data_IF_517621138274
#
_entry.id   IF_517621138274
#
_cell.length_a   1.000
_cell.length_b   1.000
_cell.length_c   1.000
_cell.angle_alpha   90.00
_cell.angle_beta   90.00
_cell.angle_gamma   90.00
#
_symmetry.space_group_name_H-M   'P 1'
#
loop_
_entity.id
_entity.type
_entity.pdbx_description
1 polymer ?
#
# COMPACT_ATOMS: atom_id res chain seq x y z
N UNK A 1 16.46 -23.46 16.11
CA UNK A 1 14.81 -22.93 16.34
C UNK A 1 14.77 -21.84 15.82
N UNK A 2 14.83 -21.37 14.97
CA UNK A 2 14.05 -19.91 14.41
C UNK A 2 13.01 -20.14 13.88
N UNK A 3 12.31 -19.36 14.81
CA UNK A 3 10.49 -19.87 14.58
C UNK A 3 10.18 -19.16 12.90
N UNK A 4 9.85 -20.20 11.86
CA UNK A 4 9.14 -20.04 11.04
C UNK A 4 7.52 -18.96 11.42
N UNK A 5 8.05 -17.71 10.90
CA UNK A 5 6.69 -17.10 10.77
C UNK A 5 5.86 -17.02 9.65
N UNK A 6 4.92 -17.68 9.45
CA UNK A 6 4.22 -17.67 8.10
C UNK A 6 3.59 -16.30 7.88
N UNK A 7 4.12 -16.06 7.04
CA UNK A 7 3.19 -15.14 5.99
C UNK A 7 2.05 -15.49 6.69
N UNK A 8 1.14 -14.45 6.57
CA UNK A 8 -0.52 -14.07 6.95
C UNK A 8 -0.93 -13.95 5.76
N UNK A 9 -1.71 -14.39 4.84
CA UNK A 9 -1.97 -13.76 3.58
C UNK A 9 -3.29 -13.06 3.89
N UNK A 10 -3.33 -12.17 2.89
CA UNK A 10 -4.25 -10.78 3.33
C UNK A 10 -5.95 -10.56 3.69
N UNK A 11 -5.94 -12.52 3.22
CA UNK A 11 -7.56 -12.73 2.67
C UNK A 11 -7.65 -13.82 4.70
N UNK A 12 -6.13 -13.95 5.48
CA UNK A 12 -6.34 -14.20 6.71
C UNK A 12 -5.93 -13.61 7.97
N UNK A 13 -5.73 -12.23 7.50
CA UNK A 13 -5.34 -11.22 8.74
C UNK A 13 -6.68 -10.21 8.82
N UNK A 14 -7.24 -10.72 9.77
CA UNK A 14 -8.76 -10.48 9.92
C UNK A 14 -8.62 -8.80 10.58
N UNK A 15 -7.71 -8.81 11.08
CA UNK A 15 -7.56 -7.36 11.46
C UNK A 15 -7.53 -6.44 10.71
N UNK A 16 -7.12 -6.61 9.16
CA UNK A 16 -6.88 -5.73 8.05
C UNK A 16 -7.90 -5.44 7.91
N UNK A 17 -8.71 -6.88 7.65
CA UNK A 17 -10.35 -7.04 6.67
C UNK A 17 -11.42 -6.20 7.72
N UNK A 18 -11.33 -6.24 8.85
CA UNK A 18 -12.24 -6.02 9.72
C UNK A 18 -12.02 -4.21 9.84
N UNK A 19 -10.74 -3.69 9.68
CA UNK A 19 -10.67 -2.21 9.51
C UNK A 19 -10.99 -1.90 8.36
N UNK A 20 -10.40 -2.49 7.36
CA UNK A 20 -10.78 -1.64 6.05
C UNK A 20 -12.56 -2.21 5.86
N UNK A 21 -13.32 -3.16 6.36
CA UNK A 21 -14.77 -3.33 5.73
C UNK A 21 -15.55 -2.30 6.63
N UNK A 22 -15.19 -1.91 8.37
CA UNK A 22 -15.48 -0.91 9.22
C UNK A 22 -15.19 0.42 8.84
N UNK A 23 -14.33 1.01 7.96
CA UNK A 23 -14.07 2.10 7.06
C UNK A 23 -15.12 2.38 5.84
N UNK A 24 -14.98 1.27 4.99
CA UNK A 24 -16.01 1.15 3.90
C UNK A 24 -17.38 1.21 4.61
N UNK A 25 -17.90 0.72 5.73
CA UNK A 25 -19.34 0.70 5.84
C UNK A 25 -19.44 2.02 6.87
N UNK A 26 -18.61 2.86 7.57
CA UNK A 26 -19.08 3.92 7.65
C UNK A 26 -18.58 5.15 6.57
N UNK A 27 -17.79 5.10 5.85
CA UNK A 27 -18.18 5.55 4.30
C UNK A 27 -19.57 6.08 4.08
N UNK A 28 -19.53 5.09 3.56
CA UNK A 28 -20.81 4.35 2.94
C UNK A 28 -22.47 4.58 3.49
N UNK A 29 -22.35 4.30 4.76
CA UNK A 29 -23.40 5.18 5.42
C UNK A 29 -23.57 6.22 5.54
N UNK A 30 -22.56 7.09 6.20
CA UNK A 30 -22.29 8.72 6.32
C UNK A 30 -22.94 9.51 4.77
N UNK A 31 -22.20 8.36 3.38
CA UNK A 31 -22.59 9.13 2.33
C UNK A 31 -24.39 8.90 2.61
N UNK A 32 -24.85 7.89 2.58
CA UNK A 32 -26.20 7.50 2.10
C UNK A 32 -27.32 8.51 3.13
N UNK A 33 -26.40 8.41 4.49
CA UNK A 33 -27.67 9.78 5.36
C UNK A 33 -27.27 11.07 4.51
N UNK A 34 -26.43 11.46 3.98
CA UNK A 34 -26.31 12.85 3.50
C UNK A 34 -27.08 12.66 1.87
N UNK A 35 -26.94 12.11 1.25
CA UNK A 35 -27.98 11.55 -0.22
C UNK A 35 -29.26 11.68 0.32
N UNK A 36 -30.25 11.08 1.51
CA UNK A 36 -31.26 10.91 2.05
C UNK A 36 -31.64 12.30 2.69
N UNK A 37 -31.35 12.99 3.30
CA UNK A 37 -31.62 13.90 4.11
C UNK A 37 -31.11 15.50 3.12
N UNK A 38 -29.83 15.21 2.75
CA UNK A 38 -29.75 16.52 1.84
C UNK A 38 -30.17 16.48 0.43
N UNK A 39 -30.82 17.84 -0.29
CA UNK A 39 -30.61 18.22 -1.62
C UNK A 39 -29.21 18.53 -2.07
N UNK A 40 -29.06 18.16 -3.43
CA UNK A 40 -27.84 18.57 -3.55
C UNK A 40 -27.56 20.08 -3.70
N UNK A 41 -26.06 20.68 -3.28
CA UNK A 41 -25.84 21.42 -2.92
C UNK A 41 -26.48 22.26 -1.66
N UNK A 42 -27.54 21.66 -0.48
CA UNK A 42 -28.21 21.83 0.86
C UNK A 42 -27.02 22.06 1.85
N UNK A 43 -27.09 23.08 2.46
CA UNK A 43 -25.93 22.72 3.46
C UNK A 43 -26.76 22.68 5.02
N UNK A 44 -26.02 22.10 5.97
CA UNK A 44 -26.91 21.73 6.82
C UNK A 44 -25.31 21.94 7.83
N UNK A 45 -24.95 23.06 9.37
CA UNK A 45 -25.99 23.90 8.57
C UNK A 45 -26.24 24.80 7.84
N UNK A 46 -27.00 25.89 7.44
CA UNK A 46 -26.66 26.67 6.19
C UNK A 46 -25.53 27.69 6.36
N UNK A 47 -25.04 28.08 7.25
CA UNK A 47 -23.73 29.01 7.73
C UNK A 47 -22.99 28.61 8.46
N UNK A 48 -21.88 29.25 9.07
CA UNK A 48 -21.05 28.76 9.75
C UNK A 48 -19.44 27.61 9.32
N UNK A 49 -18.38 27.94 10.02
CA UNK A 49 -17.18 27.43 9.52
C UNK A 49 -17.15 25.97 9.60
N UNK A 50 -18.14 24.85 9.79
CA UNK A 50 -18.09 23.67 9.75
C UNK A 50 -19.85 23.49 9.48
N UNK A 51 -19.87 22.52 8.28
CA UNK A 51 -21.25 22.12 8.08
C UNK A 51 -21.15 20.74 7.21
N UNK A 52 -21.87 20.46 6.66
CA UNK A 52 -22.26 19.30 5.73
C UNK A 52 -23.34 19.25 4.61
N UNK A 53 -22.00 19.83 3.96
CA UNK A 53 -22.69 20.19 2.09
C UNK A 53 -22.91 18.85 1.30
N UNK A 54 -23.90 18.45 0.73
CA UNK A 54 -24.26 17.62 -0.30
C UNK A 54 -23.42 17.93 -1.63
N UNK A 55 -22.18 17.67 -1.99
CA UNK A 55 -21.98 17.67 -3.27
C UNK A 55 -21.51 16.97 -3.86
N UNK A 56 -21.46 16.70 -5.54
CA UNK A 56 -21.26 15.57 -6.35
C UNK A 56 -19.66 15.98 -6.77
N UNK A 57 -18.51 15.11 -6.57
CA UNK A 57 -17.51 14.81 -6.87
C UNK A 57 -17.08 14.37 -8.24
N UNK A 58 -17.12 14.81 -9.43
CA UNK A 58 -17.14 14.01 -10.88
C UNK A 58 -15.36 14.07 -11.21
N UNK A 59 -14.16 14.34 -10.22
CA UNK A 59 -13.03 15.24 -10.02
C UNK A 59 -12.13 14.28 -9.57
N UNK A 60 -11.18 14.24 -9.04
CA UNK A 60 -9.67 13.97 -8.04
C UNK A 60 -10.17 15.47 -7.26
N UNK A 61 -9.14 15.43 -6.37
CA UNK A 61 -8.80 16.73 -5.40
C UNK A 61 -8.41 17.63 -6.21
N UNK A 62 -8.40 19.01 -6.04
CA UNK A 62 -8.03 20.11 -7.12
C UNK A 62 -8.77 20.40 -8.40
N UNK A 63 -9.82 19.21 -8.53
CA UNK A 63 -9.87 19.61 -10.16
C UNK A 63 -9.51 18.95 -10.93
N UNK A 64 -8.75 18.08 -11.20
CA UNK A 64 -7.76 17.30 -12.11
C UNK A 64 -8.95 16.53 -12.65
N UNK A 65 -9.04 16.30 -13.88
CA UNK A 65 -9.92 15.08 -14.25
C UNK A 65 -11.15 15.32 -14.49
N UNK A 66 -12.29 16.87 -13.86
CA UNK A 66 -13.30 16.76 -14.26
C UNK A 66 -13.73 16.27 -15.27
N UNK A 67 -15.27 15.86 -15.07
CA UNK A 67 -15.90 14.54 -15.75
C UNK A 67 -15.59 13.44 -16.75
N UNK A 68 -14.01 13.14 -16.24
CA UNK A 68 -13.31 12.21 -16.22
C UNK A 68 -13.28 11.13 -14.95
N UNK A 69 -14.17 10.15 -15.22
CA UNK A 69 -14.89 9.19 -14.14
C UNK A 69 -13.67 8.05 -13.61
N UNK A 70 -13.37 7.79 -15.45
CA UNK A 70 -12.51 6.72 -16.13
C UNK A 70 -11.54 6.18 -15.58
N UNK A 71 -10.55 7.46 -15.88
CA UNK A 71 -9.34 7.55 -15.03
C UNK A 71 -9.18 7.14 -13.47
N UNK A 72 -9.85 8.21 -13.01
CA UNK A 72 -10.47 7.80 -11.49
C UNK A 72 -10.37 6.44 -10.93
N UNK A 73 -11.44 5.78 -11.69
CA UNK A 73 -11.46 4.27 -11.64
C UNK A 73 -10.51 3.77 -11.30
N UNK A 74 -9.27 4.02 -12.70
CA UNK A 74 -8.14 3.02 -12.62
C UNK A 74 -6.84 3.34 -11.51
N UNK A 75 -7.39 4.24 -11.33
CA UNK A 75 -6.09 4.94 -10.31
C UNK A 75 -6.24 5.12 -8.89
N UNK A 76 -7.57 4.49 -8.81
CA UNK A 76 -8.02 3.79 -7.20
C UNK A 76 -8.07 2.28 -7.51
N UNK A 77 -8.24 1.49 -8.60
CA UNK A 77 -7.84 0.03 -8.76
C UNK A 77 -6.53 0.00 -8.83
N UNK A 78 -5.31 0.79 -9.58
CA UNK A 78 -3.72 0.71 -9.62
C UNK A 78 -3.40 1.28 -7.97
N UNK A 79 -4.41 2.06 -7.18
CA UNK A 79 -3.88 2.40 -5.70
C UNK A 79 -3.64 1.03 -5.06
N UNK A 80 -4.79 0.48 -4.64
CA UNK A 80 -5.68 -0.81 -3.87
C UNK A 80 -4.51 -1.73 -4.47
N UNK A 81 -4.30 -2.04 -5.76
CA UNK A 81 -3.31 -2.96 -5.86
C UNK A 81 -1.67 -2.51 -5.55
N UNK A 82 -1.73 -1.73 -5.55
CA UNK A 82 -0.05 -1.05 -5.15
C UNK A 82 -0.33 -0.96 -3.09
N UNK A 83 -1.09 -1.38 -2.58
CA UNK A 83 -1.23 -1.30 -0.90
C UNK A 83 -1.15 -2.57 -0.55
N UNK A 84 -1.57 -3.48 -1.63
CA UNK A 84 -2.22 -5.31 -1.39
C UNK A 84 -0.19 -5.85 -1.91
N UNK A 85 0.34 -5.16 -2.86
CA UNK A 85 1.65 -5.40 -3.04
C UNK A 85 2.45 -4.81 -1.31
N UNK A 86 2.30 -3.97 -1.49
CA UNK A 86 3.01 -3.67 0.07
C UNK A 86 3.06 -4.32 1.09
N UNK A 87 1.39 -4.80 1.52
CA UNK A 87 1.48 -5.53 2.33
C UNK A 87 2.27 -6.88 1.90
N UNK A 88 1.97 -7.29 0.96
CA UNK A 88 2.37 -8.79 0.47
C UNK A 88 3.80 -9.28 1.03
N UNK A 89 4.98 -7.89 0.82
CA UNK A 89 6.28 -8.01 0.68
C UNK A 89 6.95 -7.64 1.78
N UNK A 90 5.57 -7.54 3.40
CA UNK A 90 6.04 -7.99 3.95
C UNK A 90 5.64 -8.94 4.66
N UNK A 91 6.68 -9.87 5.69
CA UNK A 91 6.32 -11.16 6.11
C UNK A 91 5.39 -10.98 7.63
N UNK A 92 5.95 -10.11 8.54
CA UNK A 92 5.12 -10.11 9.83
C UNK A 92 4.50 -8.37 9.43
N UNK A 93 3.55 -8.22 8.99
CA UNK A 93 3.48 -6.55 9.00
C UNK A 93 2.92 -6.06 10.44
N UNK A 94 3.45 -4.93 10.35
CA UNK A 94 3.43 -4.59 12.43
C UNK A 94 1.31 -3.99 12.61
N UNK A 95 1.19 -4.16 13.61
CA UNK A 95 -0.03 -3.51 14.09
C UNK A 95 -0.70 -1.73 13.36
N UNK A 96 0.83 -1.12 13.23
CA UNK A 96 0.48 -0.17 12.72
C UNK A 96 0.47 -0.11 10.89
N UNK A 97 1.20 -1.03 10.39
CA UNK A 97 0.71 -1.08 9.44
C UNK A 97 -0.56 -1.45 8.75
N UNK A 98 -0.64 -2.59 9.73
CA UNK A 98 -2.48 -3.30 9.34
C UNK A 98 -3.03 -1.48 9.15
N UNK A 99 -3.60 -1.04 10.23
CA UNK A 99 -4.07 0.38 10.48
C UNK A 99 -3.86 0.87 9.33
N UNK A 100 -2.83 1.26 8.89
CA UNK A 100 -2.41 2.37 7.84
C UNK A 100 -3.12 1.66 6.45
N UNK A 101 -2.90 0.88 5.95
CA UNK A 101 -3.59 -0.26 5.07
C UNK A 101 -4.68 -0.25 4.68
N UNK A 102 -5.51 -0.37 6.23
CA UNK A 102 -6.63 -1.24 6.22
C UNK A 102 -7.76 0.64 6.04
N UNK A 103 -6.90 1.65 6.49
CA UNK A 103 -7.74 2.75 6.31
C UNK A 103 -7.32 3.46 5.03
N UNK A 104 -6.93 3.03 4.31
CA UNK A 104 -6.55 3.40 3.13
C UNK A 104 -7.43 2.79 1.90
N UNK A 105 -7.18 1.54 2.34
CA UNK A 105 -7.60 0.25 1.59
C UNK A 105 -9.14 0.89 1.49
N UNK A 106 -9.96 0.59 2.80
CA UNK A 106 -11.56 0.80 3.27
C UNK A 106 -11.78 2.14 2.42
N UNK A 107 -11.03 2.99 2.33
CA UNK A 107 -11.50 4.40 1.82
C UNK A 107 -11.22 4.45 0.32
N UNK A 108 -10.52 4.06 -0.41
CA UNK A 108 -9.86 4.06 -1.56
C UNK A 108 -11.30 2.82 -2.10
N UNK A 109 -11.81 1.67 -1.68
CA UNK A 109 -12.89 1.27 -1.58
C UNK A 109 -14.20 1.61 -2.13
N UNK A 110 -14.54 2.50 -0.84
CA UNK A 110 -15.94 3.01 -0.90
C UNK A 110 -16.12 4.11 -1.94
N UNK A 111 -15.10 5.35 -1.95
CA UNK A 111 -15.08 6.31 -3.05
C UNK A 111 -14.90 5.46 -4.58
N UNK A 112 -14.35 4.51 -4.36
CA UNK A 112 -14.27 3.26 -5.73
C UNK A 112 -15.78 3.16 -6.27
N UNK A 113 -16.64 2.74 -5.08
CA UNK A 113 -18.04 2.18 -5.33
C UNK A 113 -18.52 3.28 -5.55
N UNK A 114 -18.71 4.20 -5.28
CA UNK A 114 -19.77 5.73 -5.92
C UNK A 114 -19.30 5.72 -7.04
N UNK A 115 -18.06 5.61 -7.27
CA UNK A 115 -17.50 6.12 -9.09
C UNK A 115 -18.21 5.37 -9.98
N UNK A 116 -18.39 3.83 -9.39
CA UNK A 116 -18.96 3.09 -10.36
C UNK A 116 -20.19 2.80 -10.18
N UNK A 117 -20.93 2.92 -9.18
CA UNK A 117 -22.84 3.18 -9.04
C UNK A 117 -23.51 4.40 -9.57
N UNK A 118 -22.62 5.16 -9.12
CA UNK A 118 -23.14 7.04 -9.27
C UNK A 118 -22.56 7.47 -10.52
N UNK A 119 -21.20 7.49 -10.98
CA UNK A 119 -20.50 7.76 -11.69
C UNK A 119 -19.60 8.98 -11.26
N UNK A 120 -19.62 9.26 -10.01
CA UNK A 120 -19.43 10.76 -9.19
C UNK A 120 -19.45 10.26 -7.25
N UNK A 121 -18.13 10.89 -6.66
CA UNK A 121 -18.13 10.67 -5.17
C UNK A 121 -18.90 11.55 -4.84
N UNK A 122 -19.85 11.11 -3.94
CA UNK A 122 -20.79 11.63 -2.50
C UNK A 122 -19.55 12.57 -1.50
N UNK A 123 -19.69 13.76 -1.55
CA UNK A 123 -18.71 14.49 -0.90
C UNK A 123 -20.02 15.27 0.93
N UNK A 124 -18.92 15.77 1.71
CA UNK A 124 -20.37 16.27 2.72
C UNK A 124 -19.42 17.11 3.55
N UNK A 125 -18.26 17.12 3.92
CA UNK A 125 -17.69 17.64 5.08
C UNK A 125 -17.00 18.57 4.65
N UNK A 126 -17.67 19.80 4.81
CA UNK A 126 -17.14 21.30 4.15
C UNK A 126 -16.48 21.84 5.29
N UNK A 127 -15.54 22.49 5.54
CA UNK A 127 -14.90 23.58 6.21
C UNK A 127 -14.02 24.58 6.02
N UNK A 128 -14.77 25.55 6.10
CA UNK A 128 -14.28 27.15 5.77
C UNK A 128 -14.01 26.77 3.79
N UNK A 129 -12.61 26.89 4.01
CA UNK A 129 -12.08 27.11 2.27
C UNK A 129 -11.30 26.27 1.60
N UNK A 130 -11.66 25.08 2.99
CA UNK A 130 -11.25 23.97 2.02
C UNK A 130 -12.23 23.13 1.41
N UNK A 131 -11.29 22.15 -0.05
CA UNK A 131 -12.34 21.34 -0.74
C UNK A 131 -13.42 20.40 0.28
N UNK A 132 -14.51 20.60 -0.17
CA UNK A 132 -15.53 19.18 0.41
C UNK A 132 -15.04 18.15 -0.08
N UNK A 133 -14.81 17.15 1.44
CA UNK A 133 -14.51 15.97 1.41
C UNK A 133 -15.04 14.74 2.15
N UNK A 134 -15.28 13.59 2.17
CA UNK A 134 -16.04 12.28 2.91
C UNK A 134 -15.33 11.74 4.31
N UNK A 135 -15.52 10.94 4.33
CA UNK A 135 -14.69 9.84 5.26
C UNK A 135 -14.21 8.88 4.69
N UNK A 136 -13.75 8.45 3.29
CA UNK A 136 -12.82 7.46 2.57
C UNK A 136 -11.66 8.57 2.18
N UNK A 137 -12.16 9.67 2.13
CA UNK A 137 -10.47 10.66 1.81
C UNK A 137 -10.07 11.37 3.35
N UNK A 138 -10.61 11.10 4.18
CA UNK A 138 -9.76 11.42 5.47
C UNK A 138 -9.45 10.02 6.28
N UNK A 139 -9.83 8.76 5.45
CA UNK A 139 -9.08 7.90 6.04
C UNK A 139 -8.01 7.50 5.20
N UNK A 140 -7.87 7.94 4.11
CA UNK A 140 -6.50 7.31 2.93
C UNK A 140 -5.70 8.49 3.54
N UNK A 141 -6.02 9.84 3.11
CA UNK A 141 -4.70 10.84 4.26
C UNK A 141 -4.55 10.69 5.43
N UNK A 142 -4.94 10.02 6.37
CA UNK A 142 -4.99 9.65 7.66
C UNK A 142 -3.67 8.34 6.96
N UNK A 143 -3.97 7.33 6.65
CA UNK A 143 -3.63 6.07 6.36
C UNK A 143 -2.07 6.12 6.01
N UNK A 144 -2.25 7.79 4.75
CA UNK A 144 -1.03 7.98 3.94
C UNK A 144 -0.14 8.14 4.94
N UNK A 145 -0.71 9.11 6.04
CA UNK A 145 0.46 10.14 6.85
C UNK A 145 1.24 8.65 7.68
N UNK A 146 0.31 8.00 8.15
CA UNK A 146 0.65 6.70 8.88
C UNK A 146 1.64 5.98 8.45
N UNK A 147 1.47 5.77 7.30
CA UNK A 147 2.57 4.85 6.43
C UNK A 147 3.81 5.44 6.03
N UNK A 148 3.92 7.12 5.31
CA UNK A 148 5.12 7.74 5.49
C UNK A 148 5.42 7.88 6.99
N UNK A 149 4.79 7.50 7.66
CA UNK A 149 5.84 7.68 9.10
C UNK A 149 6.60 6.47 9.60
N UNK A 150 5.83 5.42 9.34
CA UNK A 150 6.41 4.20 9.63
C UNK A 150 7.85 3.83 8.49
N UNK A 151 8.27 4.17 7.37
CA UNK A 151 9.46 4.44 6.52
C UNK A 151 10.18 5.77 6.47
N UNK A 152 9.49 7.12 7.03
CA UNK A 152 10.20 8.18 7.19
C UNK A 152 11.46 7.89 8.62
N UNK A 153 10.53 7.45 9.35
CA UNK A 153 10.91 7.73 10.89
C UNK A 153 11.34 6.10 11.64
N UNK A 154 10.31 5.18 11.55
CA UNK A 154 10.62 4.01 12.10
C UNK A 154 11.91 2.88 11.62
N UNK A 155 12.80 3.61 10.35
CA UNK A 155 13.20 2.38 9.95
C UNK A 155 14.73 3.46 10.44
N UNK A 156 14.66 4.12 11.03
CA UNK A 156 15.61 4.77 12.03
C UNK A 156 16.49 3.75 12.77
N UNK A 157 16.03 3.20 13.48
CA UNK A 157 15.68 2.34 14.73
C UNK A 157 16.27 1.04 14.69
N UNK A 158 16.04 0.29 13.47
CA UNK A 158 16.49 -1.00 13.36
C UNK A 158 18.11 -1.18 12.91
N UNK A 159 19.17 0.09 12.65
CA UNK A 159 20.61 -0.16 11.73
C UNK A 159 21.19 -0.81 12.63
N UNK A 160 20.81 -2.31 13.44
CA UNK A 160 21.93 -2.75 13.85
C UNK A 160 21.76 -4.51 13.51
N UNK A 161 21.39 -4.86 12.27
CA UNK A 161 21.63 -5.69 11.68
C UNK A 161 22.75 -6.15 10.70
N UNK A 162 24.03 -5.97 11.07
CA UNK A 162 25.21 -6.48 10.11
C UNK A 162 24.81 -7.78 9.13
N UNK A 163 24.42 -7.84 8.46
CA UNK A 163 24.28 -9.15 7.06
C UNK A 163 24.61 -7.87 5.99
N UNK A 164 26.51 -8.67 5.38
CA UNK A 164 26.96 -7.61 4.75
C UNK A 164 26.14 -7.97 2.80
N UNK A 165 25.20 -8.64 2.60
CA UNK A 165 24.79 -9.02 1.22
C UNK A 165 23.57 -9.12 1.05
N UNK A 166 22.92 -7.80 0.48
CA UNK A 166 22.00 -7.55 0.31
C UNK A 166 21.06 -8.54 -0.46
N UNK A 167 20.09 -9.34 0.01
CA UNK A 167 19.56 -10.05 -0.65
C UNK A 167 18.14 -10.43 0.00
N UNK A 168 16.86 -10.44 -1.07
CA UNK A 168 15.86 -11.08 0.24
C UNK A 168 15.50 -12.18 0.55
N UNK A 169 15.56 -12.52 1.71
CA UNK A 169 15.44 -13.77 2.36
C UNK A 169 14.18 -14.91 1.88
N UNK A 170 13.57 -14.27 0.94
CA UNK A 170 12.16 -14.76 0.57
C UNK A 170 12.36 -14.66 -1.30
N UNK A 171 10.64 -15.78 -1.75
CA UNK A 171 11.32 -15.83 -3.06
C UNK A 171 9.95 -15.11 -3.51
N UNK A 172 9.58 -14.52 -4.69
CA UNK A 172 8.82 -13.39 -5.33
C UNK A 172 7.31 -14.35 -5.90
N UNK A 173 7.95 -15.51 -6.52
CA UNK A 173 7.46 -16.01 -7.19
C UNK A 173 6.46 -16.96 -6.51
N UNK A 174 7.03 -17.45 -5.45
CA UNK A 174 6.13 -18.78 -4.54
C UNK A 174 6.46 -18.88 -3.41
N UNK A 175 7.02 -17.45 -2.38
CA UNK A 175 6.85 -17.42 -1.13
C UNK A 175 7.96 -18.39 -0.47
N UNK A 176 8.66 -18.96 -1.39
CA UNK A 176 9.74 -19.72 -0.31
C UNK A 176 10.78 -19.44 -0.16
N UNK A 177 11.82 -19.77 1.02
CA UNK A 177 12.71 -19.18 1.61
C UNK A 177 14.09 -18.80 -0.16
N UNK A 178 14.50 -17.76 0.15
CA UNK A 178 15.86 -17.85 -0.60
C UNK A 178 16.98 -18.03 0.05
N UNK A 179 17.68 -19.42 -0.58
CA UNK A 179 18.84 -19.63 -0.45
C UNK A 179 19.66 -19.01 -0.80
N UNK A 180 21.17 -19.00 -0.24
CA UNK A 180 22.54 -18.26 -1.05
C UNK A 180 22.79 -19.31 -1.10
N UNK A 181 23.33 -19.53 -2.86
CA UNK A 181 23.91 -20.75 -3.53
C UNK A 181 25.08 -19.86 -3.86
N UNK A 182 26.46 -20.55 -4.31
CA UNK A 182 27.06 -20.28 -4.79
C UNK A 182 27.18 -19.49 -6.62
N UNK A 183 27.33 -18.12 -6.57
CA UNK A 183 26.18 -17.15 -7.76
C UNK A 183 25.78 -16.63 -7.98
N UNK A 184 24.93 -16.62 -6.62
CA UNK A 184 23.55 -15.87 -6.42
C UNK A 184 22.54 -16.33 -5.23
N UNK A 185 21.63 -16.63 -5.75
CA UNK A 185 20.10 -17.22 -4.94
C UNK A 185 19.09 -17.67 -5.38
N UNK A 186 18.75 -18.95 -4.62
CA UNK A 186 18.28 -19.82 -5.42
C UNK A 186 16.65 -19.86 -4.38
N UNK A 187 15.56 -20.14 -4.72
CA UNK A 187 14.36 -20.56 -3.65
C UNK A 187 14.37 -21.97 -3.72
N UNK A 188 14.25 -22.26 -2.06
CA UNK A 188 14.01 -23.53 -2.01
C UNK A 188 12.35 -24.03 -2.39
N UNK A 189 11.92 -23.88 -2.33
CA UNK A 189 10.44 -24.04 -3.14
C UNK A 189 10.06 -24.55 -4.36
N UNK A 190 10.17 -22.92 -5.14
CA UNK A 190 10.09 -23.26 -6.26
C UNK A 190 11.07 -23.02 -7.85
N UNK A 191 12.78 -22.92 -6.62
CA UNK A 191 14.06 -23.43 -7.47
C UNK A 191 14.21 -22.23 -8.30
N UNK A 192 13.45 -21.02 -8.50
CA UNK A 192 13.81 -19.82 -9.00
C UNK A 192 14.84 -19.38 -8.80
N UNK A 193 15.99 -18.52 -9.46
CA UNK A 193 17.02 -18.22 -9.34
C UNK A 193 17.51 -16.94 -10.02
N UNK A 194 17.67 -15.75 -9.06
CA UNK A 194 18.32 -14.91 -8.68
C UNK A 194 19.66 -14.48 -8.94
N UNK A 195 19.67 -13.96 -10.59
CA UNK A 195 20.97 -13.86 -11.18
C UNK A 195 21.60 -12.49 -10.85
N UNK A 196 22.95 -12.24 -10.15
CA UNK A 196 23.24 -11.29 -9.22
C UNK A 196 23.61 -10.41 -10.66
N UNK A 197 22.33 -9.29 -11.24
CA UNK A 197 23.09 -8.67 -12.78
C UNK A 197 24.10 -7.61 -11.90
N UNK A 198 25.60 -8.17 -11.73
CA UNK A 198 26.48 -7.45 -11.05
C UNK A 198 27.65 -7.83 -11.32
N UNK A 199 28.31 -8.99 -11.71
CA UNK A 199 29.67 -9.19 -11.74
C UNK A 199 29.69 -9.37 -13.13
N UNK A 200 29.74 -8.06 -14.08
CA UNK A 200 30.59 -8.10 -14.99
C UNK A 200 32.31 -7.85 -14.65
N UNK A 201 33.12 -8.87 -14.97
CA UNK A 201 34.56 -8.38 -15.31
C UNK A 201 35.52 -8.34 -14.19
N UNK A 202 35.55 -9.03 -13.08
CA UNK A 202 37.15 -9.40 -12.38
C UNK A 202 36.87 -10.42 -11.84
N UNK A 203 37.95 -11.25 -12.63
CA UNK A 203 37.95 -12.68 -12.69
C UNK A 203 39.27 -13.53 -13.14
N UNK A 204 39.38 -13.05 -14.68
CA UNK A 204 40.17 -13.33 -15.22
C UNK A 204 41.46 -13.16 -15.28
N UNK A 205 42.29 -13.10 -14.09
CA UNK A 205 43.46 -12.78 -13.73
C UNK A 205 44.25 -12.74 -12.57
N UNK A 206 44.02 -13.96 -12.27
CA UNK A 206 44.38 -14.22 -10.48
C UNK A 206 44.65 -15.94 -10.41
N UNK A 207 44.53 -16.82 -11.24
CA UNK A 207 45.20 -17.88 -11.02
C UNK A 207 46.10 -18.80 -11.79
N UNK A 208 46.49 -18.47 -12.88
CA UNK A 208 47.55 -18.69 -13.57
C UNK A 208 49.33 -18.15 -13.09
N UNK A 209 49.03 -17.35 -11.99
CA UNK A 209 50.25 -16.60 -10.82
C UNK A 209 50.64 -17.87 -9.81
N UNK A 210 50.12 -19.05 -9.92
CA UNK A 210 50.48 -19.88 -8.54
C UNK A 210 50.25 -21.37 -9.02
N UNK A 211 51.15 -21.37 -10.40
CA UNK A 211 51.12 -22.88 -10.43
C UNK A 211 52.91 -22.49 -11.13
N UNK A 212 53.62 -21.62 -10.34
CA UNK A 212 55.09 -21.93 -10.47
C UNK A 212 55.60 -23.53 -9.52
N UNK A 213 56.32 -23.92 -10.69
CA UNK A 213 57.46 -25.14 -9.42
C UNK A 213 57.33 -26.44 -8.69
N UNK A 214 57.23 -27.13 -9.33
CA UNK A 214 58.66 -28.28 -8.75
C UNK A 214 58.06 -30.01 -8.88
N UNK A 215 59.23 -30.65 -9.28
CA UNK A 215 59.38 -32.17 -9.42
C UNK A 215 59.52 -33.02 -10.77
N UNK A 216 60.61 -33.04 -11.20
CA UNK A 216 61.39 -34.23 -12.22
C UNK A 216 61.67 -33.44 -13.31
#
# INVERSE_FOLDING_TARGET
MSADTPRIPIYKDFVLIQLAALIFVIDQFSKFLVRDQLLRYESFPADGFFRITHVFNTGSAFGIFRDQNTPLILVSFLGIAILILIYRSQRAPSGLLRLSLGLQIGGAVGNLVDRLRLGHVTDFVDVGAWPVFNVADASIITGLVILAWIFLVADSEDGKDTSPMGGYGWCPVCDGEMLTVTGGWRCSTCGVRERVVGERLVGDRLVEELTGDQKL
#
